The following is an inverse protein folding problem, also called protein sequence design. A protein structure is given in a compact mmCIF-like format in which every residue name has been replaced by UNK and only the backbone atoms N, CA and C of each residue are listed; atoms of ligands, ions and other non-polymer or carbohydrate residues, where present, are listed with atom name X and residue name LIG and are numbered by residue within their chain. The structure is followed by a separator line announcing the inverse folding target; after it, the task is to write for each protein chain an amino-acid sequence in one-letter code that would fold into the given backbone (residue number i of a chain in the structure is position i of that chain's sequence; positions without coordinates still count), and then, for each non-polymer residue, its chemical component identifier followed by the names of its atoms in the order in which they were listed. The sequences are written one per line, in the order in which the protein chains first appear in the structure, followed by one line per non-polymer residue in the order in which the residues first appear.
data_IF_370127344032
#
_entry.id   IF_370127344032
#
_cell.length_a   1.000
_cell.length_b   1.000
_cell.length_c   1.000
_cell.angle_alpha   90.00
_cell.angle_beta   90.00
_cell.angle_gamma   90.00
#
_symmetry.space_group_name_H-M   'P 1'
#
loop_
_entity.id
_entity.type
_entity.pdbx_description
1 polymer ?
#
# COMPACT_ATOMS: atom_id res chain seq x y z
N UNK A 1 -54.36 14.12 21.93
CA UNK A 1 -52.74 14.38 22.41
C UNK A 1 -51.98 12.87 21.70
N UNK A 2 -51.46 13.27 20.46
CA UNK A 2 -49.90 13.71 20.84
C UNK A 2 -48.68 13.52 21.31
N UNK A 3 -48.31 12.98 20.29
CA UNK A 3 -46.82 12.20 20.42
C UNK A 3 -46.05 11.30 21.85
N UNK A 4 -45.10 10.51 21.35
CA UNK A 4 -43.61 10.44 20.81
C UNK A 4 -43.45 9.11 20.44
N UNK A 5 -42.79 9.86 19.22
CA UNK A 5 -42.29 8.94 17.73
C UNK A 5 -40.73 8.73 19.17
N UNK A 6 -40.06 7.68 19.03
CA UNK A 6 -38.65 7.15 19.96
C UNK A 6 -38.23 6.79 19.23
N UNK A 7 -37.21 6.84 18.21
CA UNK A 7 -36.63 6.09 17.56
C UNK A 7 -35.53 5.37 18.53
N UNK A 8 -35.42 3.66 18.87
CA UNK A 8 -34.45 3.07 19.61
C UNK A 8 -33.62 2.78 18.44
N UNK A 9 -32.86 3.61 17.40
CA UNK A 9 -32.04 3.26 16.56
C UNK A 9 -30.32 2.70 17.24
N UNK A 10 -30.10 1.66 17.77
CA UNK A 10 -28.95 0.97 18.06
C UNK A 10 -28.28 0.58 17.43
N UNK A 11 -28.16 1.56 16.37
CA UNK A 11 -26.98 0.19 15.53
C UNK A 11 -25.64 0.53 16.06
N UNK A 12 -25.43 -0.73 17.05
CA UNK A 12 -23.89 -0.80 17.34
C UNK A 12 -23.08 -1.25 16.65
N UNK A 13 -22.61 -0.25 15.62
CA UNK A 13 -21.58 -0.55 14.65
C UNK A 13 -20.55 -0.54 15.58
N UNK A 14 -19.91 -1.79 15.87
CA UNK A 14 -18.58 -2.36 16.60
C UNK A 14 -17.91 -1.15 15.72
N UNK A 15 -17.06 -0.75 16.41
CA UNK A 15 -15.73 0.43 15.99
C UNK A 15 -14.84 -1.13 15.32
N UNK A 16 -14.49 -1.41 14.30
CA UNK A 16 -13.30 -2.31 13.85
C UNK A 16 -11.97 -0.99 14.26
N UNK A 17 -11.54 -1.23 15.61
CA UNK A 17 -10.43 -0.55 15.70
C UNK A 17 -9.52 -1.73 15.26
N UNK A 18 -8.56 -1.36 14.22
CA UNK A 18 -7.66 -2.27 13.55
C UNK A 18 -6.55 -0.83 13.52
N UNK A 19 -6.25 -0.21 14.60
CA UNK A 19 -5.26 0.67 14.36
C UNK A 19 -4.00 0.17 13.96
N UNK A 20 -3.43 -0.66 14.83
CA UNK A 20 -1.99 -2.17 15.54
C UNK A 20 -1.18 -2.24 14.05
N UNK A 21 -1.84 -2.54 13.37
CA UNK A 21 -1.12 -2.94 12.17
C UNK A 21 -1.27 -2.02 10.60
N UNK A 22 -1.76 -1.15 10.26
CA UNK A 22 -1.57 -0.36 9.61
C UNK A 22 -0.10 0.75 10.15
N UNK A 23 -0.53 1.29 11.00
CA UNK A 23 0.56 2.15 11.56
C UNK A 23 2.04 1.59 11.49
N UNK A 24 2.20 0.11 11.98
CA UNK A 24 3.27 -0.94 11.58
C UNK A 24 3.83 -1.31 10.65
N UNK A 25 2.76 -1.01 9.33
CA UNK A 25 3.45 -1.18 7.87
C UNK A 25 3.65 0.24 7.73
N UNK A 26 3.09 0.98 8.00
CA UNK A 26 3.61 2.85 7.75
C UNK A 26 4.76 2.94 7.84
N UNK A 27 4.91 2.79 9.52
CA UNK A 27 6.50 2.55 9.83
C UNK A 27 7.42 1.84 9.27
N UNK A 28 7.27 0.91 9.05
CA UNK A 28 8.11 0.00 7.80
C UNK A 28 8.40 0.54 6.65
N UNK A 29 7.64 0.71 5.91
CA UNK A 29 7.37 1.64 4.79
C UNK A 29 8.02 2.94 4.63
N UNK A 30 7.97 3.86 5.34
CA UNK A 30 8.74 4.94 5.56
C UNK A 30 10.31 4.61 6.02
N UNK A 31 10.34 3.89 7.04
CA UNK A 31 12.07 3.45 7.14
C UNK A 31 12.62 2.75 5.84
N UNK A 32 12.15 2.04 4.83
CA UNK A 32 12.51 1.25 4.47
C UNK A 32 12.79 2.62 2.95
N UNK A 33 11.88 3.59 2.59
CA UNK A 33 12.21 4.71 2.23
C UNK A 33 12.96 5.29 2.78
N UNK A 34 13.98 5.39 4.12
CA UNK A 34 14.51 6.20 4.71
C UNK A 34 16.23 5.61 4.04
N UNK A 35 15.90 3.98 4.21
CA UNK A 35 17.47 3.25 4.07
C UNK A 35 17.57 3.15 2.73
N UNK A 36 16.84 3.38 2.02
CA UNK A 36 17.10 3.94 0.37
C UNK A 36 17.48 4.79 -0.33
N UNK A 37 17.87 5.55 0.83
CA UNK A 37 18.04 7.21 0.98
C UNK A 37 16.76 8.12 -0.27
N UNK A 38 15.27 7.83 -0.03
CA UNK A 38 14.40 8.07 -0.98
C UNK A 38 13.56 9.23 0.28
N UNK A 39 13.74 10.51 -0.06
CA UNK A 39 13.37 11.66 0.57
C UNK A 39 11.88 12.29 0.27
N UNK A 40 11.04 12.32 0.91
CA UNK A 40 9.72 12.81 1.26
C UNK A 40 9.03 13.83 1.88
N UNK A 41 8.26 14.72 1.54
CA UNK A 41 8.03 16.20 1.95
C UNK A 41 6.73 15.75 3.18
N UNK A 42 6.16 14.74 2.77
CA UNK A 42 4.96 14.50 3.52
C UNK A 42 5.35 12.91 3.60
N UNK A 43 5.05 12.66 5.24
CA UNK A 43 5.13 10.99 5.44
C UNK A 43 3.21 10.08 4.85
N UNK A 44 2.31 11.39 4.91
CA UNK A 44 1.23 10.88 4.82
C UNK A 44 1.01 10.52 3.59
N UNK A 45 1.81 11.60 2.65
CA UNK A 45 1.40 11.55 1.20
C UNK A 45 2.28 10.57 0.71
N UNK A 46 3.35 10.21 0.88
CA UNK A 46 4.39 8.83 0.80
C UNK A 46 3.55 7.26 0.82
N UNK A 47 3.10 7.40 2.25
CA UNK A 47 1.85 6.28 2.60
C UNK A 47 1.10 6.38 1.75
N UNK A 48 0.32 6.91 1.33
CA UNK A 48 -1.40 7.14 0.21
C UNK A 48 -0.02 6.22 -1.24
N UNK A 49 0.28 6.74 -1.26
CA UNK A 49 0.67 6.63 -2.65
C UNK A 49 1.74 5.41 -2.40
N UNK A 50 1.99 4.87 -1.80
CA UNK A 50 2.85 3.53 -1.07
C UNK A 50 1.64 2.29 -1.12
N UNK A 51 0.35 2.38 -0.57
CA UNK A 51 -0.77 1.69 -0.40
C UNK A 51 -1.51 1.61 -1.59
N UNK A 52 -1.37 2.99 -2.69
CA UNK A 52 -2.22 2.98 -3.79
C UNK A 52 -1.10 1.31 -4.81
N UNK A 53 0.24 1.65 -4.51
CA UNK A 53 1.26 0.86 -5.60
C UNK A 53 0.54 -0.52 -5.17
N UNK A 54 -0.10 -0.91 -3.91
CA UNK A 54 -0.61 -2.24 -3.75
C UNK A 54 -1.77 -2.61 -4.32
N UNK A 55 -2.89 -1.54 -4.29
CA UNK A 55 -4.16 -1.74 -5.26
C UNK A 55 -4.09 -1.72 -6.70
N UNK A 56 -2.81 -1.62 -7.22
CA UNK A 56 -2.47 -1.48 -8.63
C UNK A 56 -2.12 -2.85 -8.84
N UNK A 57 -1.11 -3.52 -8.28
CA UNK A 57 -0.74 -4.62 -8.31
C UNK A 57 -1.50 -5.49 -8.05
N UNK A 58 -2.63 -5.34 -7.16
CA UNK A 58 -3.61 -6.11 -6.69
C UNK A 58 -4.83 -6.01 -8.12
N UNK A 59 -4.91 -5.13 -8.77
CA UNK A 59 -5.52 -4.81 -9.91
C UNK A 59 -5.01 -5.70 -11.18
N UNK A 60 -3.36 -6.12 -11.03
CA UNK A 60 -3.08 -6.80 -12.46
C UNK A 60 -2.41 -5.96 -13.16
N UNK A 61 -2.18 -4.12 -12.49
CA UNK A 61 -1.61 -3.55 -13.35
C UNK A 61 0.48 -4.20 -13.16
N UNK A 62 1.16 -3.94 -14.61
CA UNK A 62 2.56 -4.88 -13.98
C UNK A 62 3.43 -3.99 -13.21
N UNK A 63 4.19 -4.65 -13.02
CA UNK A 63 5.43 -3.88 -12.10
C UNK A 63 5.83 -2.66 -12.82
N UNK A 64 6.22 -2.57 -13.88
CA UNK A 64 6.76 -1.29 -14.92
C UNK A 64 5.58 -0.41 -15.01
N UNK A 65 4.88 -0.92 -15.07
CA UNK A 65 3.36 0.20 -15.36
C UNK A 65 3.94 1.07 -13.68
N UNK A 66 3.62 0.16 -12.97
CA UNK A 66 3.90 0.84 -11.33
C UNK A 66 4.69 1.69 -11.29
N UNK A 67 5.81 1.18 -11.54
CA UNK A 67 6.74 2.11 -11.50
C UNK A 67 7.10 3.29 -12.56
N UNK A 68 6.79 3.49 -13.54
CA UNK A 68 6.62 4.63 -14.30
C UNK A 68 5.65 5.73 -13.61
N UNK A 69 4.44 4.72 -13.16
CA UNK A 69 3.12 5.76 -12.83
C UNK A 69 3.85 6.79 -11.64
N UNK A 70 4.40 5.94 -10.41
CA UNK A 70 5.58 6.60 -9.54
C UNK A 70 6.58 7.28 -10.15
N UNK A 71 7.01 7.14 -11.11
CA UNK A 71 8.65 8.09 -11.89
C UNK A 71 7.22 9.06 -12.33
N UNK A 72 6.35 9.01 -12.78
CA UNK A 72 5.62 10.31 -13.59
C UNK A 72 5.50 11.22 -12.82
N UNK A 73 4.51 10.50 -11.74
CA UNK A 73 4.24 11.71 -10.57
C UNK A 73 4.99 12.03 -9.42
N UNK A 74 6.44 11.37 -9.72
CA UNK A 74 7.60 11.96 -8.70
C UNK A 74 8.76 12.07 -9.30
N UNK A 75 9.12 13.26 -10.63
CA UNK A 75 10.28 13.90 -11.04
C UNK A 75 11.36 13.50 -10.40
N UNK A 76 11.23 13.93 -8.89
CA UNK A 76 12.58 14.03 -8.65
C UNK A 76 13.20 12.61 -8.33
N UNK A 77 12.66 11.43 -8.32
CA UNK A 77 12.72 10.29 -8.25
C UNK A 77 14.09 9.63 -9.34
N UNK A 78 14.60 9.07 -9.48
CA UNK A 78 15.45 8.50 -10.74
C UNK A 78 14.54 6.78 -11.02
N UNK A 79 14.33 6.30 -12.08
CA UNK A 79 13.58 4.98 -12.41
C UNK A 79 14.13 4.30 -11.04
N UNK A 80 15.13 4.16 -10.63
CA UNK A 80 16.36 3.13 -9.70
C UNK A 80 15.23 3.40 -8.61
N UNK A 81 14.93 5.04 -7.69
CA UNK A 81 14.13 5.36 -7.07
C UNK A 81 13.05 5.23 -7.02
N UNK A 82 12.19 5.12 -8.08
CA UNK A 82 10.64 5.04 -8.01
C UNK A 82 10.74 3.09 -8.09
N UNK A 83 11.76 2.54 -8.25
CA UNK A 83 11.88 0.87 -8.07
C UNK A 83 12.04 0.31 -6.59
N UNK A 84 12.71 1.00 -6.04
CA UNK A 84 13.05 0.86 -4.64
C UNK A 84 11.61 1.40 -3.95
N UNK A 85 10.99 2.58 -4.26
CA UNK A 85 9.54 3.14 -3.51
C UNK A 85 8.82 1.96 -4.04
N UNK A 86 8.57 0.77 -5.29
CA UNK A 86 7.75 0.39 -5.38
C UNK A 86 7.73 -0.98 -4.57
N UNK A 87 9.11 -1.47 -4.71
CA UNK A 87 9.72 -2.22 -3.66
C UNK A 87 9.06 -2.30 -2.15
N UNK A 88 9.45 -1.09 -1.68
CA UNK A 88 8.95 -0.74 -0.37
C UNK A 88 7.81 -1.15 -0.13
N UNK A 89 6.98 -0.45 -0.75
CA UNK A 89 5.34 -0.62 -1.14
C UNK A 89 5.17 -1.57 -0.54
N UNK A 90 5.43 -2.31 -1.63
CA UNK A 90 5.14 -4.15 -2.00
C UNK A 90 5.57 -4.71 -0.82
N UNK A 91 6.90 -4.71 0.14
CA UNK A 91 7.29 -5.18 1.08
C UNK A 91 6.07 -5.15 2.15
N UNK A 92 5.94 -3.90 2.76
CA UNK A 92 4.97 -3.35 3.53
C UNK A 92 3.05 -3.65 3.53
N UNK A 93 2.85 -3.28 2.18
CA UNK A 93 1.45 -3.25 1.84
C UNK A 93 0.69 -4.28 1.16
N UNK A 94 1.54 -5.23 0.35
CA UNK A 94 1.16 -6.66 -0.06
C UNK A 94 2.10 -7.77 0.17
N UNK A 95 2.12 -8.07 1.75
CA UNK A 95 2.75 -9.55 2.39
C UNK A 95 2.17 -10.38 1.68
N UNK A 96 1.02 -11.01 1.48
CA UNK A 96 0.47 -12.04 0.67
C UNK A 96 1.01 -12.53 -0.37
N UNK A 97 1.20 -11.20 -1.08
CA UNK A 97 1.93 -11.27 -2.42
C UNK A 97 3.10 -11.52 -2.82
N UNK A 98 3.74 -11.55 -1.73
CA UNK A 98 4.92 -12.05 -1.50
C UNK A 98 5.16 -13.48 -1.38
N UNK A 99 4.24 -14.00 -0.02
CA UNK A 99 4.31 -15.41 0.62
C UNK A 99 3.48 -16.03 -0.69
N UNK A 100 3.18 -15.80 -1.45
CA UNK A 100 2.72 -16.97 -2.62
C UNK A 100 4.11 -16.53 -4.00
N UNK A 101 5.07 -16.04 -3.56
CA UNK A 101 6.05 -16.30 -4.53
C UNK A 101 7.31 -17.26 -3.79
N UNK A 102 6.87 -17.84 -2.37
CA UNK A 102 7.45 -18.93 -1.79
C UNK A 102 6.82 -20.01 -2.35
N UNK A 103 5.77 -20.16 -2.52
CA UNK A 103 4.84 -21.62 -3.09
C UNK A 103 4.67 -21.53 -4.62
N UNK A 104 5.49 -21.20 -5.46
CA UNK A 104 5.58 -21.08 -6.66
C UNK A 104 6.47 -21.86 -7.31
N UNK A 105 6.76 -22.57 -7.59
CA UNK A 105 8.17 -23.19 -8.28
C UNK A 105 7.16 -22.92 -9.83
N UNK A 106 7.92 -21.81 -10.42
CA UNK A 106 8.06 -21.64 -11.60
C UNK A 106 8.52 -22.74 -12.36
N UNK A 107 8.29 -22.83 -13.52
CA UNK A 107 8.57 -23.08 -14.58
C UNK A 107 7.38 -22.60 -16.34
N UNK A 108 8.72 -21.43 -15.85
CA UNK A 108 8.37 -20.45 -17.23
C UNK A 108 9.34 -20.69 -18.48
N UNK A 109 8.83 -22.34 -19.22
CA UNK A 109 10.05 -22.55 -20.37
C UNK A 109 9.66 -21.79 -21.88
N UNK A 110 10.39 -21.09 -22.07
CA UNK A 110 10.29 -20.20 -23.23
C UNK A 110 10.65 -21.42 -24.65
N UNK A 111 9.54 -21.45 -25.51
CA UNK A 111 9.88 -21.99 -26.76
C UNK A 111 8.85 -21.85 -27.70
#
# INVERSE_FOLDING_TARGET
MRALALLAGAAALVGMAIPAHADSDDDAFLAALNKAGITYPDPARAIRAGQKVCDLAGSGTTELDIIRDVHELNPAFSTAKAALFVQAAAGAYCPERLSISDGGTNPHSNS
#
